data_IF_614552837879
#
_entry.id   IF_614552837879
#
_cell.length_a   1.000
_cell.length_b   1.000
_cell.length_c   1.000
_cell.angle_alpha   90.00
_cell.angle_beta   90.00
_cell.angle_gamma   90.00
#
_symmetry.space_group_name_H-M   'P 1'
#
loop_
_entity.id
_entity.type
_entity.pdbx_description
1 polymer ?
#
# COMPACT_ATOMS: atom_id res chain seq x y z
N UNK A 1 57.75 62.16 121.77
CA UNK A 1 58.98 62.44 120.94
C UNK A 1 59.14 61.93 119.92
N UNK A 2 59.56 62.47 118.60
CA UNK A 2 60.02 61.92 117.36
C UNK A 2 60.14 60.89 116.88
N UNK A 3 59.89 60.05 115.88
CA UNK A 3 60.10 61.07 114.43
C UNK A 3 59.35 60.63 113.54
N UNK A 4 59.03 61.47 111.89
CA UNK A 4 58.48 61.43 110.80
C UNK A 4 59.62 60.27 109.80
N UNK A 5 58.65 59.61 109.15
CA UNK A 5 58.98 59.28 107.70
C UNK A 5 58.53 58.55 106.99
N UNK A 6 57.17 58.29 106.50
CA UNK A 6 57.64 59.28 104.99
C UNK A 6 58.32 58.10 104.01
N UNK A 7 57.15 57.91 102.77
CA UNK A 7 57.65 57.23 100.88
C UNK A 7 57.99 55.99 101.00
N UNK A 8 56.74 55.72 100.40
CA UNK A 8 56.87 55.20 99.01
C UNK A 8 58.11 53.80 98.72
N UNK A 9 57.59 52.19 98.57
CA UNK A 9 58.17 51.66 97.62
C UNK A 9 56.83 50.80 97.30
N UNK A 10 56.13 50.34 96.25
CA UNK A 10 56.70 50.56 94.99
C UNK A 10 57.88 49.28 94.92
N UNK A 11 57.19 47.95 94.99
CA UNK A 11 58.79 47.09 94.76
C UNK A 11 57.65 46.01 93.89
N UNK A 12 57.11 45.86 92.77
CA UNK A 12 57.81 44.98 91.54
C UNK A 12 57.60 43.43 92.10
N UNK A 13 56.45 43.44 91.43
CA UNK A 13 56.21 41.72 91.29
C UNK A 13 57.22 41.30 90.40
N UNK A 14 58.98 40.69 90.83
CA UNK A 14 60.11 40.63 90.35
C UNK A 14 59.91 39.67 89.65
N UNK A 15 58.91 38.71 89.15
CA UNK A 15 58.70 37.68 88.54
C UNK A 15 57.91 37.77 87.13
N UNK A 16 59.08 37.73 85.79
CA UNK A 16 58.26 37.43 84.67
C UNK A 16 57.08 36.46 84.44
N UNK A 17 55.53 37.25 84.42
CA UNK A 17 54.66 36.38 84.19
C UNK A 17 55.03 35.01 83.04
N UNK A 18 56.04 34.67 82.86
CA UNK A 18 56.50 33.98 81.75
C UNK A 18 54.87 32.46 81.80
N UNK A 19 54.47 32.15 83.45
CA UNK A 19 53.43 30.98 82.74
C UNK A 19 51.97 31.26 82.10
N UNK A 20 51.46 32.86 82.68
CA UNK A 20 50.48 33.24 82.17
C UNK A 20 50.31 33.67 80.60
N UNK A 21 51.91 33.88 80.25
CA UNK A 21 51.64 34.09 78.66
C UNK A 21 52.01 33.18 77.49
N UNK A 22 52.46 31.97 78.55
CA UNK A 22 52.66 30.18 77.88
C UNK A 22 50.94 30.08 77.51
N UNK A 23 50.12 29.69 78.34
CA UNK A 23 48.92 29.85 78.78
C UNK A 23 48.04 30.13 77.94
N UNK A 24 48.11 31.79 77.82
CA UNK A 24 47.55 32.65 76.71
C UNK A 24 47.95 32.18 75.21
N UNK A 25 49.24 31.55 75.13
CA UNK A 25 49.20 31.25 73.95
C UNK A 25 48.94 30.02 73.31
N UNK A 26 48.41 29.42 74.37
CA UNK A 26 48.31 27.80 74.18
C UNK A 26 46.64 27.69 74.04
N UNK A 27 46.18 28.61 74.66
CA UNK A 27 44.63 29.02 74.83
C UNK A 27 44.06 29.29 73.01
N UNK A 28 45.20 30.45 72.60
CA UNK A 28 44.83 30.72 71.02
C UNK A 28 44.93 29.78 70.21
N UNK A 29 45.98 29.03 70.77
CA UNK A 29 46.36 27.78 70.08
C UNK A 29 45.29 26.78 69.73
N UNK A 30 44.67 26.57 71.05
CA UNK A 30 43.37 25.76 70.63
C UNK A 30 42.46 25.97 70.46
N UNK A 31 41.83 27.54 70.13
CA UNK A 31 40.64 27.85 69.67
C UNK A 31 41.00 27.50 68.10
N UNK A 32 42.18 28.25 67.90
CA UNK A 32 42.70 27.73 66.21
C UNK A 32 42.57 26.33 65.49
N UNK A 33 42.89 25.53 66.84
CA UNK A 33 42.77 23.98 66.15
C UNK A 33 41.58 23.74 66.28
N UNK A 34 40.26 24.53 67.44
CA UNK A 34 38.88 24.29 67.12
C UNK A 34 38.15 24.82 66.02
N UNK A 35 38.42 26.08 65.63
CA UNK A 35 38.00 26.63 64.40
C UNK A 35 38.25 25.56 63.27
N UNK A 36 39.35 25.26 62.91
CA UNK A 36 40.04 24.18 61.92
C UNK A 36 38.80 22.94 61.86
N UNK A 37 38.89 22.10 63.46
CA UNK A 37 37.71 20.83 63.35
C UNK A 37 36.83 21.00 63.01
N UNK A 38 35.81 22.42 63.26
CA UNK A 38 34.67 22.77 62.97
C UNK A 38 34.28 22.77 61.47
N UNK A 39 35.15 23.75 60.93
CA UNK A 39 35.28 24.02 59.32
C UNK A 39 35.46 22.44 58.33
N UNK A 40 36.61 21.57 59.02
CA UNK A 40 36.64 20.09 58.30
C UNK A 40 35.35 19.32 58.63
N UNK A 41 34.72 19.16 59.63
CA UNK A 41 33.70 18.68 59.99
C UNK A 41 31.98 19.30 59.07
N UNK A 42 32.35 20.52 58.84
CA UNK A 42 31.14 21.23 57.59
C UNK A 42 31.90 20.81 56.62
N UNK A 43 33.02 20.77 55.91
CA UNK A 43 33.08 20.09 54.93
C UNK A 43 33.07 18.61 54.47
N UNK A 44 33.01 17.92 55.31
CA UNK A 44 32.86 16.27 55.19
C UNK A 44 31.31 16.49 55.23
N UNK A 45 30.68 16.82 55.81
CA UNK A 45 29.58 16.59 55.80
C UNK A 45 28.76 17.03 54.29
N UNK A 46 29.61 18.48 53.48
CA UNK A 46 29.10 18.78 52.48
C UNK A 46 29.61 17.47 51.19
N UNK A 47 31.13 17.22 51.56
CA UNK A 47 31.23 16.13 50.62
C UNK A 47 30.69 14.84 50.60
N UNK A 48 30.08 14.51 51.74
CA UNK A 48 29.11 13.29 52.20
C UNK A 48 27.66 13.56 51.47
N UNK A 49 27.01 14.44 51.55
CA UNK A 49 25.88 14.94 50.73
C UNK A 49 25.95 14.90 49.17
N UNK A 50 27.26 15.37 48.70
CA UNK A 50 27.49 15.62 47.06
C UNK A 50 28.00 14.39 46.65
N UNK A 51 28.35 13.44 47.44
CA UNK A 51 28.19 11.61 47.48
C UNK A 51 27.03 11.22 46.64
N UNK A 52 26.61 11.73 47.52
CA UNK A 52 25.22 10.68 47.55
C UNK A 52 24.33 11.49 46.36
N UNK A 53 24.25 12.79 45.94
CA UNK A 53 23.98 13.16 44.63
C UNK A 53 24.62 12.44 43.74
N UNK A 54 25.75 12.45 43.28
CA UNK A 54 26.51 12.02 42.23
C UNK A 54 26.26 10.12 42.57
N UNK A 55 26.06 9.55 43.48
CA UNK A 55 25.52 8.20 43.15
C UNK A 55 23.93 8.39 42.83
N UNK A 56 23.13 9.13 43.34
CA UNK A 56 21.72 9.24 42.75
C UNK A 56 22.13 9.32 41.05
N UNK A 57 22.72 10.00 40.18
CA UNK A 57 22.84 10.75 39.04
C UNK A 57 23.51 9.74 38.25
N UNK A 58 24.30 8.87 39.23
CA UNK A 58 24.64 7.64 38.40
C UNK A 58 23.82 6.44 37.84
N UNK A 59 22.85 6.38 38.89
CA UNK A 59 21.73 5.80 38.91
C UNK A 59 21.11 6.06 37.75
N UNK A 60 20.49 7.29 37.83
CA UNK A 60 19.86 7.81 36.44
C UNK A 60 20.39 7.94 35.48
N UNK A 61 21.92 7.98 35.16
CA UNK A 61 22.29 7.79 33.82
C UNK A 61 22.34 6.08 33.24
N UNK A 62 22.87 5.48 34.25
CA UNK A 62 22.02 4.12 33.86
C UNK A 62 21.09 3.79 33.05
N UNK A 63 19.66 4.28 34.43
CA UNK A 63 18.22 4.05 33.34
C UNK A 63 18.41 4.73 32.06
N UNK A 64 18.79 5.97 32.08
CA UNK A 64 18.66 6.65 31.10
C UNK A 64 19.62 6.01 29.43
N UNK A 65 20.51 5.22 29.53
CA UNK A 65 21.08 4.73 29.01
C UNK A 65 20.31 3.36 28.46
N UNK A 66 19.65 2.40 29.09
CA UNK A 66 18.70 1.23 29.04
C UNK A 66 17.63 1.69 28.35
N UNK A 67 16.97 2.73 28.48
CA UNK A 67 15.52 3.54 27.46
C UNK A 67 16.30 3.53 26.15
N UNK A 68 17.59 4.78 26.51
CA UNK A 68 17.95 4.73 24.63
C UNK A 68 18.10 3.47 23.93
N UNK A 69 19.01 2.59 24.48
CA UNK A 69 19.27 1.57 24.06
C UNK A 69 17.64 0.62 23.72
N UNK A 70 16.57 0.68 24.07
CA UNK A 70 15.37 -0.04 24.22
C UNK A 70 14.90 0.54 22.93
N UNK A 71 15.36 1.86 22.70
CA UNK A 71 14.35 2.80 21.53
C UNK A 71 15.24 2.36 20.39
N UNK A 72 16.26 2.39 20.29
CA UNK A 72 17.46 2.31 19.23
C UNK A 72 17.48 0.94 18.76
N UNK A 73 16.86 -0.25 19.64
CA UNK A 73 16.40 -1.60 19.22
C UNK A 73 14.82 -1.24 18.32
N UNK A 74 13.91 -0.75 18.74
CA UNK A 74 13.13 -0.28 18.45
C UNK A 74 12.85 -0.33 16.71
N UNK A 75 13.76 1.05 16.89
CA UNK A 75 14.23 2.31 15.84
C UNK A 75 14.78 0.82 14.85
N UNK A 76 15.37 -0.14 15.21
CA UNK A 76 16.18 -0.92 13.80
C UNK A 76 14.63 -1.73 13.20
N UNK A 77 14.05 -2.82 14.45
CA UNK A 77 12.82 -3.33 13.77
C UNK A 77 11.97 -2.31 12.64
N UNK A 78 12.10 -1.27 13.34
CA UNK A 78 10.68 -0.21 11.77
C UNK A 78 11.80 -0.50 11.49
N UNK A 79 13.06 -0.04 11.14
CA UNK A 79 13.78 0.18 9.77
C UNK A 79 13.86 -1.06 9.08
N UNK A 80 13.79 -2.45 9.54
CA UNK A 80 13.94 -3.63 8.69
C UNK A 80 12.31 -4.00 7.88
N UNK A 81 11.15 -3.47 9.05
CA UNK A 81 9.70 -4.25 8.50
C UNK A 81 9.76 -2.66 7.02
N UNK A 82 9.92 -1.32 7.59
CA UNK A 82 10.12 -0.40 6.62
C UNK A 82 10.64 -0.91 5.17
N UNK A 83 12.04 -1.97 5.47
CA UNK A 83 13.15 -2.04 3.93
C UNK A 83 11.78 -3.45 3.47
N UNK A 84 11.56 -4.51 4.17
CA UNK A 84 10.70 -5.63 3.94
C UNK A 84 9.30 -4.48 2.83
N UNK A 85 8.59 -4.06 3.07
CA UNK A 85 7.68 -2.88 2.96
C UNK A 85 7.88 -2.68 1.26
N UNK A 86 9.48 -1.60 1.33
CA UNK A 86 9.99 -1.74 0.24
C UNK A 86 10.29 -2.62 -0.84
N UNK A 87 10.82 -3.72 -0.88
CA UNK A 87 11.17 -4.89 -1.38
C UNK A 87 9.28 -4.98 -2.18
N UNK A 88 8.32 -5.59 -1.43
CA UNK A 88 7.34 -5.72 -1.93
C UNK A 88 6.90 -4.47 -2.76
N UNK A 89 6.81 -3.41 -2.86
CA UNK A 89 6.36 -2.49 -3.54
C UNK A 89 7.29 -2.33 -4.77
N UNK A 90 8.50 -2.45 -4.40
CA UNK A 90 9.34 -3.10 -5.53
C UNK A 90 9.04 -3.94 -6.74
N UNK A 91 8.50 -4.91 -6.24
CA UNK A 91 8.01 -6.14 -6.67
C UNK A 91 7.13 -5.78 -7.52
N UNK A 92 5.82 -5.63 -6.99
CA UNK A 92 4.46 -4.75 -7.87
C UNK A 92 4.66 -4.13 -8.48
N UNK A 93 5.64 -2.64 -8.44
CA UNK A 93 5.87 -1.82 -9.64
C UNK A 93 6.62 -2.58 -10.86
N UNK A 94 7.47 -3.68 -10.78
CA UNK A 94 8.05 -4.42 -11.77
C UNK A 94 7.08 -5.32 -12.10
N UNK A 95 5.82 -5.67 -11.64
CA UNK A 95 5.02 -6.84 -12.10
C UNK A 95 3.74 -5.64 -13.42
N UNK A 96 3.73 -4.74 -12.73
CA UNK A 96 2.68 -3.75 -13.01
C UNK A 96 3.29 -3.05 -14.30
N UNK A 97 4.82 -2.94 -14.40
CA UNK A 97 5.85 -2.93 -15.56
C UNK A 97 5.48 -3.36 -16.97
N UNK A 98 5.43 -4.89 -16.53
CA UNK A 98 5.47 -5.56 -17.58
C UNK A 98 4.09 -5.87 -18.21
N UNK A 99 3.14 -5.77 -17.65
CA UNK A 99 1.49 -5.62 -17.68
C UNK A 99 1.33 -4.82 -18.72
N UNK A 100 1.86 -3.38 -18.58
CA UNK A 100 1.76 -2.16 -19.03
C UNK A 100 2.24 -2.46 -20.27
N UNK A 101 3.41 -2.94 -20.34
CA UNK A 101 3.93 -3.21 -21.28
C UNK A 101 3.54 -4.37 -22.72
N UNK A 102 3.10 -5.02 -21.88
CA UNK A 102 2.13 -6.25 -22.97
C UNK A 102 0.81 -5.79 -23.39
N UNK A 103 0.42 -4.96 -22.77
CA UNK A 103 -0.90 -4.13 -22.72
C UNK A 103 -0.37 -3.22 -24.51
N UNK A 104 0.43 -2.23 -24.02
CA UNK A 104 1.04 -1.70 -25.31
C UNK A 104 1.46 -2.30 -26.41
N UNK A 105 2.00 -3.36 -26.24
CA UNK A 105 2.11 -4.26 -27.47
C UNK A 105 0.93 -4.81 -27.97
N UNK A 106 -0.18 -5.16 -27.28
CA UNK A 106 -1.46 -5.67 -28.07
C UNK A 106 -1.96 -4.48 -28.60
N UNK A 107 -1.88 -3.38 -28.08
CA UNK A 107 -2.64 -1.98 -28.67
C UNK A 107 -1.92 -1.77 -29.82
N UNK A 108 -0.49 -1.80 -29.91
CA UNK A 108 0.26 -1.56 -31.71
C UNK A 108 -0.52 -2.32 -32.41
N UNK A 109 -0.89 -3.74 -31.97
CA UNK A 109 -1.04 -4.94 -32.73
C UNK A 109 -2.72 -4.63 -33.33
N UNK A 110 -3.16 -4.15 -32.12
CA UNK A 110 -4.82 -3.87 -32.64
C UNK A 110 -4.55 -2.62 -33.85
N UNK A 111 -4.11 -1.57 -33.60
CA UNK A 111 -4.03 -0.17 -34.47
C UNK A 111 -3.34 -0.77 -35.81
N UNK A 112 -2.56 -1.77 -36.14
CA UNK A 112 -1.90 -2.40 -37.39
C UNK A 112 -2.84 -2.63 -38.26
N UNK A 113 -4.04 -3.98 -37.27
CA UNK A 113 -4.83 -4.94 -37.45
C UNK A 113 -5.90 -3.77 -38.23
N UNK A 114 -6.39 -2.67 -37.90
CA UNK A 114 -7.26 -1.81 -38.13
C UNK A 114 -7.25 -0.83 -39.54
N UNK A 115 -5.83 -0.54 -39.24
CA UNK A 115 -5.38 0.24 -40.77
C UNK A 115 -5.46 -0.75 -41.52
N UNK A 116 -5.31 -2.14 -41.46
CA UNK A 116 -4.95 -3.21 -42.65
C UNK A 116 -6.50 -3.23 -43.26
N UNK A 117 -7.24 -3.73 -42.08
CA UNK A 117 -9.11 -3.35 -42.42
C UNK A 117 -9.36 -2.27 -43.06
N UNK A 118 -8.77 -1.15 -43.19
CA UNK A 118 -9.41 0.52 -43.28
C UNK A 118 -8.63 0.17 -44.79
N UNK A 119 -7.35 -0.37 -45.56
CA UNK A 119 -6.87 -0.40 -46.40
C UNK A 119 -7.96 -1.47 -47.32
N UNK A 120 -7.80 -2.96 -46.98
CA UNK A 120 -8.89 -3.59 -47.75
C UNK A 120 -10.22 -3.19 -47.63
N UNK A 121 -11.04 -2.47 -46.86
CA UNK A 121 -12.43 -1.62 -47.26
C UNK A 121 -12.43 -0.78 -48.52
N UNK A 122 -11.33 0.61 -48.27
CA UNK A 122 -11.23 1.08 -49.46
C UNK A 122 -10.60 0.52 -50.59
N UNK A 123 -10.37 -0.45 -51.05
CA UNK A 123 -9.69 -1.55 -52.41
C UNK A 123 -11.40 -1.80 -52.34
N UNK A 124 -12.13 -2.67 -51.45
CA UNK A 124 -13.45 -3.23 -52.18
C UNK A 124 -14.52 -2.14 -52.45
N UNK A 125 -14.40 -1.05 -51.62
CA UNK A 125 -15.17 0.45 -52.18
C UNK A 125 -14.84 0.85 -53.39
N UNK A 126 -13.77 1.06 -53.84
CA UNK A 126 -13.08 1.27 -55.44
C UNK A 126 -13.50 0.09 -56.39
N UNK A 127 -13.33 -1.13 -56.10
CA UNK A 127 -13.83 -1.78 -57.01
C UNK A 127 -15.19 -1.44 -57.55
N UNK A 128 -16.22 -1.61 -56.53
CA UNK A 128 -17.87 -1.41 -56.46
C UNK A 128 -17.79 -0.42 -56.81
N UNK A 129 -17.22 0.95 -56.88
CA UNK A 129 -17.71 2.57 -57.78
C UNK A 129 -17.45 2.27 -59.10
N UNK A 130 -15.89 0.54 -59.68
CA UNK A 130 -15.80 0.78 -61.33
C UNK A 130 -16.63 -0.54 -61.51
N UNK A 131 -17.54 -1.01 -60.60
CA UNK A 131 -18.36 -1.79 -61.28
C UNK A 131 -19.75 -1.27 -61.30
N UNK A 132 -20.06 0.08 -60.50
CA UNK A 132 -21.52 0.56 -60.58
C UNK A 132 -21.60 1.63 -61.88
N UNK A 133 -20.00 2.42 -61.83
CA UNK A 133 -19.66 3.12 -63.41
C UNK A 133 -19.90 1.96 -65.05
N UNK A 134 -19.35 1.11 -64.61
CA UNK A 134 -19.68 0.44 -65.93
C UNK A 134 -21.19 0.00 -65.91
N UNK A 135 -22.02 -0.61 -64.64
CA UNK A 135 -23.64 -0.53 -64.85
C UNK A 135 -24.08 0.69 -65.70
N UNK A 136 -23.68 1.53 -65.30
CA UNK A 136 -24.66 3.07 -65.68
C UNK A 136 -24.07 3.52 -67.17
N UNK A 137 -22.84 3.29 -67.66
CA UNK A 137 -22.74 3.20 -69.01
C UNK A 137 -23.48 2.35 -70.08
N UNK A 138 -23.89 1.06 -69.11
CA UNK A 138 -24.39 -0.21 -69.85
C UNK A 138 -25.60 0.39 -69.85
N UNK A 139 -26.36 0.84 -69.43
CA UNK A 139 -27.86 1.34 -69.03
C UNK A 139 -28.06 2.14 -70.10
N UNK A 140 -27.11 3.48 -70.01
CA UNK A 140 -26.89 4.45 -70.60
C UNK A 140 -27.36 4.23 -72.37
N UNK A 141 -26.19 3.02 -72.86
CA UNK A 141 -26.59 2.50 -74.20
C UNK A 141 -28.29 1.65 -74.19
N UNK A 142 -28.57 1.09 -73.45
CA UNK A 142 -29.69 0.41 -73.82
C UNK A 142 -30.95 1.06 -73.86
N UNK A 143 -30.75 2.58 -73.53
CA UNK A 143 -31.65 3.81 -73.72
C UNK A 143 -32.19 4.09 -74.62
N UNK A 144 -30.27 3.62 -75.69
CA UNK A 144 -30.43 4.28 -76.75
C UNK A 144 -31.22 3.93 -78.13
N UNK A 145 -32.02 4.43 -79.45
CA UNK A 145 -32.89 3.95 -80.05
C UNK A 145 -32.00 3.44 -81.26
N UNK A 146 -31.11 3.90 -81.47
CA UNK A 146 -30.02 3.03 -82.00
C UNK A 146 -29.46 2.32 -81.49
N UNK A 147 -28.94 0.67 -81.78
CA UNK A 147 -27.47 -0.06 -81.21
C UNK A 147 -26.63 0.37 -82.77
N UNK A 148 -25.33 1.21 -82.44
CA UNK A 148 -24.43 0.88 -83.51
C UNK A 148 -23.43 -0.42 -83.10
N UNK A 149 -22.03 -0.44 -84.41
CA UNK A 149 -21.23 -1.35 -84.37
C UNK A 149 -20.26 -0.97 -82.89
N UNK A 150 -20.59 0.40 -82.39
CA UNK A 150 -19.35 0.41 -81.67
C UNK A 150 -19.74 0.43 -80.14
N UNK A 151 -21.01 0.46 -79.77
CA UNK A 151 -21.94 -0.03 -78.69
C UNK A 151 -21.26 -1.50 -78.34
N UNK A 152 -21.66 -2.78 -79.74
CA UNK A 152 -21.61 -3.95 -79.33
C UNK A 152 -19.93 -4.21 -78.98
N UNK A 153 -19.21 -3.00 -79.85
CA UNK A 153 -17.59 -3.57 -79.31
C UNK A 153 -16.86 -3.23 -77.65
N UNK A 154 -18.16 -1.85 -77.27
CA UNK A 154 -17.69 -1.64 -75.56
C UNK A 154 -18.60 -3.07 -74.68
N UNK A 155 -19.47 -3.43 -75.33
CA UNK A 155 -20.18 -4.58 -74.10
C UNK A 155 -19.38 -5.83 -74.40
N UNK A 156 -18.46 -5.89 -75.52
CA UNK A 156 -17.20 -7.28 -75.48
C UNK A 156 -16.12 -6.44 -74.95
N UNK A 157 -15.83 -5.69 -74.20
CA UNK A 157 -14.70 -5.10 -73.70
C UNK A 157 -15.19 -4.70 -72.18
N UNK A 158 -16.35 -4.49 -71.96
CA UNK A 158 -16.67 -4.78 -70.45
C UNK A 158 -16.79 -5.90 -70.03
N UNK A 159 -17.22 -7.18 -71.06
CA UNK A 159 -17.35 -8.30 -70.95
C UNK A 159 -15.75 -9.07 -70.33
N UNK A 160 -15.10 -8.46 -70.92
CA UNK A 160 -13.75 -9.06 -70.49
C UNK A 160 -12.96 -8.42 -69.29
N UNK A 161 -13.22 -7.19 -68.74
CA UNK A 161 -13.18 -6.31 -67.71
C UNK A 161 -14.03 -6.97 -66.48
N UNK A 162 -15.34 -7.80 -66.68
CA UNK A 162 -15.74 -9.04 -66.24
C UNK A 162 -14.92 -10.22 -66.11
N UNK A 163 -13.71 -10.57 -66.16
CA UNK A 163 -13.16 -11.54 -65.55
C UNK A 163 -13.27 -11.34 -63.98
N UNK A 164 -14.83 -11.94 -63.36
CA UNK A 164 -15.22 -12.38 -62.27
C UNK A 164 -13.83 -13.10 -61.94
N UNK A 165 -12.63 -13.27 -61.22
CA UNK A 165 -12.21 -14.10 -60.28
C UNK A 165 -12.98 -14.91 -59.88
N UNK A 166 -13.34 -16.07 -60.49
CA UNK A 166 -13.96 -17.01 -59.67
C UNK A 166 -13.88 -16.93 -58.18
N UNK A 167 -15.15 -17.00 -57.65
CA UNK A 167 -14.92 -16.77 -56.19
C UNK A 167 -14.11 -17.85 -55.68
N UNK A 168 -12.92 -17.31 -55.19
CA UNK A 168 -11.46 -18.08 -54.85
C UNK A 168 -12.56 -19.06 -53.56
N UNK A 169 -13.17 -20.48 -54.12
CA UNK A 169 -12.76 -21.52 -53.25
C UNK A 169 -12.38 -21.24 -52.52
N UNK A 170 -12.76 -20.61 -51.18
CA UNK A 170 -12.21 -20.46 -49.90
C UNK A 170 -12.71 -21.77 -49.55
N UNK A 171 -11.47 -22.56 -49.91
CA UNK A 171 -11.15 -23.72 -49.09
C UNK A 171 -11.78 -23.57 -48.01
N UNK A 172 -13.03 -24.46 -47.45
CA UNK A 172 -13.37 -24.60 -46.07
C UNK A 172 -12.51 -25.86 -46.28
N UNK A 173 -11.30 -25.83 -45.36
CA UNK A 173 -10.57 -26.54 -45.24
C UNK A 173 -11.03 -26.70 -43.72
N UNK A 174 -11.06 -27.96 -43.07
CA UNK A 174 -11.77 -28.30 -42.17
C UNK A 174 -11.25 -27.58 -40.81
N UNK A 175 -10.70 -26.15 -40.93
CA UNK A 175 -9.92 -25.36 -40.07
C UNK A 175 -10.82 -24.31 -39.94
N UNK A 176 -11.69 -23.41 -39.95
CA UNK A 176 -12.31 -21.94 -39.72
C UNK A 176 -13.29 -22.50 -38.52
N UNK A 177 -14.05 -23.51 -38.49
CA UNK A 177 -14.94 -24.12 -37.77
C UNK A 177 -14.20 -24.45 -36.33
N UNK A 178 -13.19 -24.96 -36.83
CA UNK A 178 -11.87 -25.91 -35.23
C UNK A 178 -11.33 -24.59 -35.37
N UNK A 179 -11.39 -23.30 -35.61
CA UNK A 179 -10.20 -22.37 -35.19
C UNK A 179 -10.73 -21.74 -34.02
N UNK A 180 -12.05 -20.89 -34.23
CA UNK A 180 -13.14 -20.83 -33.42
C UNK A 180 -13.14 -22.04 -32.15
N UNK A 181 -13.79 -23.16 -32.83
CA UNK A 181 -13.78 -24.59 -31.64
C UNK A 181 -12.32 -24.75 -31.08
N UNK A 182 -11.41 -24.41 -31.41
CA UNK A 182 -10.03 -24.63 -30.56
C UNK A 182 -9.62 -23.43 -29.55
N UNK A 183 -10.09 -22.60 -29.57
CA UNK A 183 -10.35 -21.42 -28.47
C UNK A 183 -11.46 -20.99 -27.86
N UNK A 184 -12.10 -21.92 -27.76
CA UNK A 184 -13.07 -22.50 -26.83
C UNK A 184 -13.22 -23.76 -26.55
N UNK A 185 -12.07 -24.45 -26.38
CA UNK A 185 -12.06 -25.99 -26.58
C UNK A 185 -11.95 -26.14 -25.29
N UNK A 186 -11.05 -26.06 -24.63
CA UNK A 186 -10.77 -25.02 -23.07
C UNK A 186 -12.05 -24.91 -21.96
N UNK A 187 -12.68 -24.53 -22.51
CA UNK A 187 -14.48 -23.93 -21.49
C UNK A 187 -14.71 -24.86 -21.63
N UNK A 188 -15.05 -25.35 -20.80
CA UNK A 188 -15.75 -26.65 -20.27
C UNK A 188 -17.38 -26.30 -19.48
N UNK A 189 -17.47 -25.38 -18.62
CA UNK A 189 -18.72 -25.14 -17.97
C UNK A 189 -18.61 -22.89 -18.43
N UNK A 190 -19.76 -22.78 -19.19
CA UNK A 190 -20.22 -20.96 -18.84
C UNK A 190 -21.13 -20.85 -17.32
N UNK A 191 -21.18 -19.63 -16.86
CA UNK A 191 -21.14 -19.45 -15.49
C UNK A 191 -22.12 -18.03 -15.72
N UNK A 192 -23.26 -17.92 -15.55
CA UNK A 192 -24.09 -16.43 -15.40
C UNK A 192 -23.93 -16.05 -14.21
N UNK A 193 -23.90 -15.20 -13.83
CA UNK A 193 -23.82 -14.61 -12.37
C UNK A 193 -24.64 -13.56 -12.76
N UNK A 194 -25.18 -13.32 -11.62
CA UNK A 194 -26.32 -12.04 -11.26
C UNK A 194 -26.01 -11.74 -9.99
N UNK A 195 -25.15 -9.81 -9.81
CA UNK A 195 -24.89 -8.78 -8.47
C UNK A 195 -26.09 -8.04 -8.75
N UNK A 196 -27.40 -8.58 -8.02
CA UNK A 196 -28.43 -7.56 -7.65
C UNK A 196 -28.10 -6.67 -6.22
N UNK A 197 -28.64 -5.49 -6.03
CA UNK A 197 -28.32 -4.71 -4.98
C UNK A 197 -28.80 -5.42 -3.44
N UNK A 198 -30.14 -6.22 -3.74
CA UNK A 198 -30.31 -7.11 -2.26
C UNK A 198 -29.80 -8.23 -2.27
N UNK A 199 -29.59 -9.40 -3.78
CA UNK A 199 -29.91 -10.23 -3.80
C UNK A 199 -28.99 -10.73 -5.09
N UNK A 200 -27.86 -12.18 -4.92
CA UNK A 200 -27.09 -12.15 -5.97
C UNK A 200 -27.31 -13.65 -6.23
N UNK A 201 -27.30 -13.95 -7.90
CA UNK A 201 -27.68 -15.63 -7.99
C UNK A 201 -26.83 -15.63 -8.78
N UNK A 202 -26.73 -17.29 -9.20
CA UNK A 202 -25.43 -17.93 -10.39
C UNK A 202 -26.21 -19.01 -11.16
N UNK A 203 -26.21 -19.74 -12.68
CA UNK A 203 -26.59 -20.68 -13.23
C UNK A 203 -25.30 -20.89 -13.63
N UNK A 204 -25.47 -22.46 -14.08
CA UNK A 204 -24.07 -22.90 -14.93
C UNK A 204 -24.72 -23.49 -15.87
N UNK A 205 -24.22 -23.82 -16.93
CA UNK A 205 -24.44 -24.97 -18.37
C UNK A 205 -22.53 -25.71 -18.51
N UNK A 206 -23.29 -26.92 -18.25
CA UNK A 206 -21.74 -27.76 -19.28
C UNK A 206 -22.12 -27.07 -21.06
N UNK A 207 -20.62 -26.90 -21.29
CA UNK A 207 -20.46 -26.37 -22.87
C UNK A 207 -21.32 -27.80 -23.77
N UNK A 208 -20.94 -28.94 -23.05
CA UNK A 208 -21.25 -30.34 -24.11
C UNK A 208 -22.64 -30.46 -23.97
N UNK A 209 -23.15 -29.42 -23.08
CA UNK A 209 -24.54 -30.21 -22.58
C UNK A 209 -25.59 -29.20 -23.17
N UNK A 210 -26.23 -29.13 -24.55
CA UNK A 210 -26.86 -27.81 -25.24
C UNK A 210 -27.95 -27.90 -24.59
N UNK A 211 -28.60 -28.50 -23.44
CA UNK A 211 -29.86 -27.70 -22.79
C UNK A 211 -29.95 -27.93 -21.23
N UNK A 212 -28.87 -27.96 -20.75
CA UNK A 212 -28.73 -28.71 -19.23
C UNK A 212 -28.21 -27.17 -18.87
N UNK A 213 -28.97 -26.23 -18.26
CA UNK A 213 -28.50 -25.14 -17.41
C UNK A 213 -29.21 -25.11 -16.28
N UNK A 214 -28.53 -24.96 -15.50
CA UNK A 214 -28.47 -24.90 -13.81
C UNK A 214 -28.40 -24.35 -12.80
N UNK A 215 -29.59 -23.56 -12.12
CA UNK A 215 -29.59 -22.32 -11.04
C UNK A 215 -29.33 -22.84 -9.95
N UNK A 216 -27.88 -22.40 -9.41
CA UNK A 216 -27.58 -22.69 -7.99
C UNK A 216 -28.32 -22.55 -6.83
N UNK A 217 -29.04 -23.14 -5.97
CA UNK A 217 -30.03 -23.05 -5.36
C UNK A 217 -29.03 -23.39 -3.27
N UNK A 218 -28.53 -24.21 -3.66
CA UNK A 218 -27.55 -24.33 -2.44
C UNK A 218 -26.67 -23.18 -2.05
N UNK A 219 -27.45 -22.48 -1.12
CA UNK A 219 -26.51 -21.69 -0.82
C UNK A 219 -25.68 -21.43 1.22
N UNK A 220 -24.45 -21.29 1.34
CA UNK A 220 -24.33 -21.47 2.81
C UNK A 220 -25.60 -20.58 3.78
N UNK A 221 -26.40 -21.31 4.43
CA UNK A 221 -27.27 -20.94 5.73
C UNK A 221 -28.80 -20.68 4.77
N UNK A 222 -29.27 -20.95 3.51
CA UNK A 222 -30.41 -21.11 3.17
C UNK A 222 -30.33 -22.06 1.90
N UNK A 223 -31.43 -22.52 1.37
CA UNK A 223 -32.09 -23.11 0.18
C UNK A 223 -33.03 -22.10 -0.24
N UNK A 224 -31.93 -21.83 -2.25
CA UNK A 224 -33.11 -20.89 -2.47
C UNK A 224 -32.50 -20.74 -4.12
N UNK A 225 -32.91 -20.03 -4.90
CA UNK A 225 -31.93 -19.15 -6.14
C UNK A 225 -30.95 -18.06 -6.01
N UNK A 226 -31.38 -17.61 -4.82
CA UNK A 226 -30.43 -16.61 -4.50
C UNK A 226 -29.91 -16.34 -3.10
N UNK A 227 -28.76 -15.86 -3.02
CA UNK A 227 -28.15 -15.24 -1.68
C UNK A 227 -28.21 -13.86 -1.33
N UNK A 228 -28.07 -13.01 -0.01
CA UNK A 228 -27.99 -11.67 0.19
C UNK A 228 -26.51 -11.45 -0.18
N UNK A 229 -26.87 -10.06 -1.15
CA UNK A 229 -25.24 -9.36 -1.71
C UNK A 229 -24.84 -8.68 -0.55
N UNK A 230 -24.55 -9.46 0.48
CA UNK A 230 -23.90 -8.68 1.78
C UNK A 230 -22.92 -8.75 1.87
N UNK A 231 -21.02 -8.51 2.28
CA UNK A 231 -20.11 -8.63 2.58
C UNK A 231 -19.61 -8.39 4.22
N UNK A 232 -19.63 -9.27 5.08
CA UNK A 232 -18.57 -8.96 6.60
C UNK A 232 -17.49 -8.70 6.33
N UNK A 233 -16.72 -7.87 6.93
CA UNK A 233 -15.27 -7.49 7.32
C UNK A 233 -15.20 -7.86 8.43
N UNK A 234 -13.51 -8.04 9.09
CA UNK A 234 -13.05 -8.27 9.84
C UNK A 234 -13.19 -6.80 10.84
N UNK A 235 -12.58 -6.63 12.07
CA UNK A 235 -12.93 -5.47 12.95
C UNK A 235 -11.82 -4.34 11.97
N UNK A 236 -10.88 -4.49 11.58
CA UNK A 236 -9.93 -3.59 10.70
C UNK A 236 -10.13 -3.30 9.14
N UNK A 237 -11.09 -3.62 9.18
CA UNK A 237 -11.96 -3.90 7.59
C UNK A 237 -10.59 -3.65 6.21
N UNK A 238 -10.21 -5.22 6.85
CA UNK A 238 -8.65 -5.34 5.56
C UNK A 238 -9.15 -6.33 4.77
N UNK A 239 -10.16 -7.64 5.90
CA UNK A 239 -10.46 -8.81 5.15
C UNK A 239 -12.15 -8.99 5.49
N UNK A 240 -12.66 -9.61 4.12
CA UNK A 240 -13.66 -10.30 4.01
C UNK A 240 -13.87 -11.16 4.76
N UNK A 241 -14.59 -11.34 5.90
CA UNK A 241 -14.73 -12.91 7.24
C UNK A 241 -15.98 -13.82 6.62
N UNK A 242 -17.23 -13.27 6.45
CA UNK A 242 -18.63 -13.68 5.93
C UNK A 242 -19.06 -12.89 4.43
N UNK A 243 -19.93 -13.81 3.49
CA UNK A 243 -20.54 -13.44 2.71
C UNK A 243 -22.09 -13.82 2.72
N UNK A 244 -23.13 -13.21 1.97
CA UNK A 244 -24.49 -13.59 2.15
C UNK A 244 -25.39 -14.01 3.18
N UNK A 245 -26.14 -14.61 3.69
CA UNK A 245 -26.87 -15.04 4.41
C UNK A 245 -26.15 -14.94 5.86
N UNK A 246 -24.71 -15.38 5.97
CA UNK A 246 -23.75 -15.52 7.37
C UNK A 246 -23.49 -14.36 7.61
N UNK A 247 -23.36 -13.41 6.59
CA UNK A 247 -22.61 -11.77 6.86
C UNK A 247 -24.13 -10.94 7.40
N UNK A 248 -24.92 -11.04 7.29
CA UNK A 248 -26.27 -11.02 8.24
C UNK A 248 -25.86 -10.80 10.03
N UNK A 249 -25.46 -9.40 10.39
CA UNK A 249 -25.11 -9.19 11.90
C UNK A 249 -26.50 -9.93 12.68
N UNK A 250 -26.42 -10.60 13.66
CA UNK A 250 -27.87 -10.94 14.30
C UNK A 250 -27.91 -10.16 15.31
N UNK A 251 -29.45 -9.47 16.03
CA UNK A 251 -29.66 -8.82 16.11
C UNK A 251 -27.91 -8.96 17.91
N UNK A 252 -28.18 -7.40 18.32
CA UNK A 252 -28.10 -7.50 19.63
C UNK A 252 -28.90 -7.88 20.50
N UNK A 253 -28.51 -8.63 21.92
CA UNK A 253 -29.26 -9.34 22.39
C UNK A 253 -29.32 -8.15 23.60
N UNK A 254 -30.65 -7.30 23.39
CA UNK A 254 -31.39 -5.99 24.20
C UNK A 254 -30.45 -6.87 25.49
N UNK A 255 -29.30 -6.60 26.43
CA UNK A 255 -29.23 -6.68 27.85
C UNK A 255 -30.26 -5.91 28.73
N UNK A 256 -31.21 -7.03 29.11
CA UNK A 256 -32.20 -6.39 30.03
C UNK A 256 -31.57 -5.47 31.09
N UNK A 257 -32.05 -4.24 31.16
CA UNK A 257 -31.35 -3.43 32.58
C UNK A 257 -32.09 -4.36 33.37
N UNK A 258 -31.24 -4.70 34.40
CA UNK A 258 -32.01 -5.17 35.85
C UNK A 258 -31.39 -3.42 36.60
N UNK A 259 -32.58 -3.25 37.37
CA UNK A 259 -32.81 -2.55 38.23
C UNK A 259 -31.98 -3.27 39.59
N UNK A 260 -31.29 -2.81 40.03
CA UNK A 260 -31.00 -2.54 41.68
C UNK A 260 -29.67 -1.96 42.20
#
# INVERSE_FOLDING_TARGET
>A
MTNERSKNNSSENLFPDKPHEVIGKLGIGFNKLNDKLINLLKENQSLKQQYKIFQQKNQEILRINEDLNEKYQETLRINDDLNKKYQEILHINTNLKEKLQEKDEKFEKLQQNILNLEKHKNEELQQLEIFYQNLEKNLEILESDEINENDIKIFKENKKNYTINEPITVDKGPGKDKIISRRYSDIKVVVGLDFGTEYSGFSYCHVDSEQNIISNIKWSGCIGFKTKTVLQYDDEYCNVVCWGYPALAKRPNHRNQNQD
#
